data_IF_161724914546
#
_entry.id   IF_161724914546
#
_cell.length_a   1.000
_cell.length_b   1.000
_cell.length_c   1.000
_cell.angle_alpha   90.00
_cell.angle_beta   90.00
_cell.angle_gamma   90.00
#
_symmetry.space_group_name_H-M   'P 1'
#
loop_
_entity.id
_entity.type
_entity.pdbx_description
1 polymer ?
#
# COMPACT_ATOMS: atom_id res chain seq x y z
N UNK A 1 3.02 -11.54 15.80
CA UNK A 1 2.69 -10.42 15.02
C UNK A 1 3.73 -10.05 13.98
N UNK A 2 4.76 -10.30 14.10
CA UNK A 2 6.21 -10.12 13.91
C UNK A 2 6.17 -11.27 12.58
N UNK A 3 5.91 -12.37 13.18
CA UNK A 3 5.81 -13.67 11.80
C UNK A 3 5.24 -13.78 10.55
N UNK A 4 4.16 -12.53 10.87
CA UNK A 4 3.11 -12.53 9.59
C UNK A 4 3.39 -11.30 8.75
N UNK A 5 4.55 -10.68 9.03
CA UNK A 5 4.84 -9.27 8.78
C UNK A 5 6.02 -10.27 7.78
N UNK A 6 6.98 -10.55 7.97
CA UNK A 6 8.13 -11.81 7.70
C UNK A 6 7.44 -12.65 6.68
N UNK A 7 6.51 -13.47 6.54
CA UNK A 7 5.54 -13.80 5.91
C UNK A 7 5.10 -13.17 4.61
N UNK A 8 4.56 -12.23 4.84
CA UNK A 8 3.78 -11.16 3.74
C UNK A 8 5.26 -10.99 3.18
N UNK A 9 6.43 -9.99 3.77
CA UNK A 9 7.57 -9.41 3.12
C UNK A 9 7.50 -10.17 2.04
N UNK A 10 7.47 -11.93 2.15
CA UNK A 10 8.37 -12.70 0.96
C UNK A 10 7.34 -12.99 0.26
N UNK A 11 6.29 -12.90 0.62
CA UNK A 11 5.23 -12.83 -1.37
C UNK A 11 5.20 -11.68 -1.86
N UNK A 12 4.86 -10.33 -1.30
CA UNK A 12 6.00 -9.43 -2.10
C UNK A 12 6.28 -9.18 -2.39
N UNK A 13 7.61 -9.92 -1.76
CA UNK A 13 8.93 -9.47 -2.86
C UNK A 13 9.21 -10.49 -3.97
N UNK A 14 8.72 -11.67 -3.96
CA UNK A 14 8.39 -13.06 -5.04
C UNK A 14 7.47 -12.72 -5.94
N UNK A 15 6.11 -12.30 -5.52
CA UNK A 15 4.81 -12.68 -6.58
C UNK A 15 4.86 -11.49 -7.12
N UNK A 16 4.44 -9.97 -6.15
CA UNK A 16 4.23 -8.62 -6.02
C UNK A 16 5.14 -8.16 -6.74
N UNK A 17 5.74 -7.80 -6.62
CA UNK A 17 7.49 -6.99 -6.27
C UNK A 17 8.17 -7.19 -8.05
N UNK A 18 8.03 -7.90 -8.16
CA UNK A 18 8.28 -8.11 -9.84
C UNK A 18 7.58 -7.80 -10.77
N UNK A 19 6.03 -7.81 -10.52
CA UNK A 19 5.24 -7.50 -11.25
C UNK A 19 4.99 -6.03 -11.40
N UNK A 20 5.12 -5.25 -10.25
CA UNK A 20 4.94 -3.69 -10.28
C UNK A 20 6.20 -2.85 -10.74
N UNK A 21 7.53 -3.71 -10.75
CA UNK A 21 8.51 -2.96 -10.89
C UNK A 21 8.80 -3.52 -12.37
N UNK A 22 8.21 -4.30 -13.37
CA UNK A 22 7.77 -4.52 -14.75
C UNK A 22 6.94 -3.41 -14.90
N UNK A 23 5.93 -2.85 -14.39
CA UNK A 23 5.24 -1.40 -14.83
C UNK A 23 6.09 -0.52 -14.67
N UNK A 24 7.00 -0.32 -13.98
CA UNK A 24 7.70 1.26 -13.13
C UNK A 24 7.59 1.45 -12.17
N UNK A 25 7.19 0.73 -10.89
CA UNK A 25 6.86 0.96 -9.45
C UNK A 25 7.73 0.12 -8.49
N UNK A 26 7.24 0.53 -7.62
CA UNK A 26 8.04 -0.52 -6.90
C UNK A 26 6.89 -0.32 -5.22
N UNK A 27 7.05 -1.16 -4.07
CA UNK A 27 6.13 -1.17 -2.72
C UNK A 27 6.52 -1.24 -1.86
N UNK A 28 6.16 -0.61 -0.59
CA UNK A 28 6.90 -0.62 0.41
C UNK A 28 5.79 -1.04 1.41
N UNK A 29 6.02 -2.27 2.39
CA UNK A 29 5.06 -2.14 3.43
C UNK A 29 5.46 -1.03 4.38
N UNK A 30 4.50 -0.63 5.16
CA UNK A 30 4.56 0.75 6.03
C UNK A 30 4.10 -0.15 7.32
N UNK A 31 3.41 -0.48 7.12
CA UNK A 31 3.29 -1.39 8.56
C UNK A 31 1.90 -2.55 8.06
N UNK A 32 1.48 -3.40 9.53
CA UNK A 32 0.37 -4.87 9.39
C UNK A 32 0.15 -3.91 10.95
N UNK A 33 -1.01 -3.50 10.75
CA UNK A 33 -1.67 -3.73 12.35
C UNK A 33 -3.21 -5.20 12.15
N UNK A 34 -3.49 -5.63 12.91
CA UNK A 34 -4.38 -6.25 13.20
C UNK A 34 -4.44 -7.42 11.72
N UNK A 35 -5.65 -6.65 11.31
CA UNK A 35 -6.19 -7.70 9.71
C UNK A 35 -5.49 -6.32 8.85
N UNK A 36 -4.77 -5.76 9.16
CA UNK A 36 -4.91 -4.38 8.20
C UNK A 36 -3.33 -4.02 7.67
N UNK A 37 -2.96 -4.07 6.30
CA UNK A 37 -2.12 -4.54 5.87
C UNK A 37 -1.69 -2.59 4.94
N UNK A 38 -0.94 -1.99 5.56
CA UNK A 38 -0.36 -0.45 5.02
C UNK A 38 0.52 -0.75 3.93
N UNK A 39 -0.12 -0.56 2.94
CA UNK A 39 1.56 -0.32 1.68
C UNK A 39 1.11 0.98 1.08
N UNK A 40 2.69 1.14 0.66
CA UNK A 40 3.15 2.72 -0.07
C UNK A 40 3.71 2.22 -1.50
N UNK A 41 2.32 2.58 -2.41
CA UNK A 41 2.91 2.26 -3.71
C UNK A 41 3.89 3.78 -4.31
N UNK A 42 5.15 3.44 -5.12
CA UNK A 42 5.87 4.63 -5.58
C UNK A 42 5.56 4.36 -6.86
N UNK A 43 6.20 4.80 -8.10
CA UNK A 43 6.46 5.06 -9.32
C UNK A 43 5.29 5.06 -10.28
N UNK A 44 5.13 4.71 -11.00
CA UNK A 44 3.62 4.91 -12.43
C UNK A 44 2.39 4.93 -11.66
N UNK A 45 2.47 3.51 -10.57
CA UNK A 45 1.03 3.18 -9.97
C UNK A 45 0.84 4.15 -8.56
N UNK A 46 1.67 4.97 -8.23
CA UNK A 46 1.75 6.39 -7.21
C UNK A 46 0.66 7.25 -7.40
N UNK A 47 0.62 7.60 -8.85
CA UNK A 47 -0.83 8.89 -9.45
C UNK A 47 -1.34 8.62 -9.55
N UNK A 48 -1.81 7.34 -10.03
CA UNK A 48 -3.09 7.31 -10.63
C UNK A 48 -4.17 6.64 -9.79
N UNK A 49 -5.21 7.14 -9.29
CA UNK A 49 -6.28 6.48 -8.06
C UNK A 49 -7.05 4.86 -8.81
N UNK A 50 -7.36 5.21 -9.88
CA UNK A 50 -7.52 4.46 -10.21
C UNK A 50 -6.53 2.87 -10.18
N UNK A 51 -5.35 2.94 -10.97
CA UNK A 51 -4.63 2.13 -10.94
C UNK A 51 -4.00 1.55 -9.29
N UNK A 52 -3.96 2.42 -8.39
CA UNK A 52 -3.86 2.51 -6.92
C UNK A 52 -4.95 1.41 -6.40
N UNK A 53 -6.16 1.55 -6.96
CA UNK A 53 -7.71 0.52 -6.14
C UNK A 53 -7.15 -0.76 -6.72
N UNK A 54 -7.16 -0.69 -7.91
CA UNK A 54 -6.94 -2.62 -8.81
C UNK A 54 -5.96 -3.05 -8.06
N UNK A 55 -4.33 -2.30 -7.97
CA UNK A 55 -3.33 -3.08 -7.63
C UNK A 55 -3.50 -3.24 -6.32
N UNK A 56 -4.13 -2.68 -5.41
CA UNK A 56 -4.35 -2.98 -4.14
C UNK A 56 -5.29 -4.03 -3.93
N UNK A 57 -6.14 -3.94 -4.85
CA UNK A 57 -6.98 -5.30 -4.47
C UNK A 57 -6.49 -6.97 -4.78
N UNK A 58 -5.58 -6.91 -6.07
CA UNK A 58 -5.06 -7.77 -6.80
C UNK A 58 -4.33 -8.31 -5.46
N UNK A 59 -3.18 -7.18 -4.82
CA UNK A 59 -2.33 -7.73 -3.74
C UNK A 59 -3.38 -8.40 -2.70
N UNK A 60 -4.07 -7.91 -2.27
CA UNK A 60 -4.79 -8.33 -0.94
C UNK A 60 -5.61 -10.10 -1.40
N UNK A 61 -5.85 -10.27 -2.55
CA UNK A 61 -6.24 -11.44 -3.12
C UNK A 61 -4.92 -12.26 -3.28
N UNK A 62 -4.02 -11.64 -3.68
CA UNK A 62 -2.30 -12.52 -3.62
C UNK A 62 -2.27 -12.97 -2.68
N UNK A 63 -2.09 -12.09 -1.52
CA UNK A 63 -1.68 -12.34 -0.10
C UNK A 63 -2.81 -12.97 0.35
N UNK A 64 -4.20 -13.12 0.47
CA UNK A 64 -5.05 -13.90 1.32
C UNK A 64 -4.82 -15.28 1.11
N UNK A 65 -4.86 -15.56 -0.40
CA UNK A 65 -4.94 -16.78 -1.43
C UNK A 65 -4.00 -17.51 -1.36
N UNK A 66 -2.38 -16.85 -0.67
CA UNK A 66 -1.18 -17.43 -0.69
C UNK A 66 -0.99 -17.90 0.83
N UNK A 67 -1.69 -17.10 1.74
CA UNK A 67 -1.92 -17.59 3.09
C UNK A 67 -3.15 -17.89 4.23
N UNK A 68 -3.67 -18.31 3.43
CA UNK A 68 -5.55 -18.26 3.83
C UNK A 68 -6.01 -17.62 4.42
N UNK A 69 -5.66 -16.48 4.69
CA UNK A 69 -5.74 -15.40 5.76
C UNK A 69 -6.85 -14.41 5.07
N UNK A 70 -7.50 -13.37 5.96
CA UNK A 70 -8.38 -12.37 5.75
C UNK A 70 -7.52 -11.16 6.00
N UNK A 71 -6.64 -10.63 5.00
CA UNK A 71 -6.23 -9.20 5.20
C UNK A 71 -6.69 -8.27 4.70
N UNK A 72 -6.88 -7.03 4.97
CA UNK A 72 -7.58 -5.80 4.34
C UNK A 72 -6.41 -5.12 3.94
N UNK A 73 -6.01 -4.72 2.52
CA UNK A 73 -4.84 -3.53 1.93
C UNK A 73 -5.42 -2.57 1.79
N UNK A 74 -4.30 -1.68 2.40
CA UNK A 74 -4.78 0.25 2.52
C UNK A 74 -3.36 0.48 1.73
N UNK A 75 -3.83 1.33 0.83
CA UNK A 75 -2.45 2.20 0.04
C UNK A 75 -2.58 3.68 0.91
N UNK A 76 -1.03 3.94 1.52
CA UNK A 76 -0.66 4.93 2.00
C UNK A 76 -0.34 6.09 1.03
N UNK A 77 -1.39 7.18 0.74
CA UNK A 77 -0.99 8.36 0.05
C UNK A 77 -0.13 9.44 1.32
N UNK A 78 1.04 9.66 0.96
CA UNK A 78 1.61 10.86 1.65
C UNK A 78 1.43 12.39 1.03
N UNK A 79 0.81 13.01 1.71
CA UNK A 79 0.70 14.70 1.61
C UNK A 79 1.82 15.06 2.32
N UNK A 80 2.57 16.18 1.78
CA UNK A 80 3.22 16.76 2.41
C UNK A 80 3.11 17.50 3.53
N UNK A 81 3.42 17.34 4.64
CA UNK A 81 3.64 18.16 5.96
C UNK A 81 3.15 20.03 5.25
N UNK A 82 3.60 20.42 4.44
CA UNK A 82 3.31 21.42 3.87
C UNK A 82 2.16 21.65 3.23
N UNK A 83 1.62 21.16 2.47
CA UNK A 83 0.25 20.68 2.01
C UNK A 83 -0.82 20.83 2.88
N UNK A 84 -0.62 19.60 3.93
CA UNK A 84 -1.31 19.42 5.35
C UNK A 84 -1.81 20.33 5.36
N UNK A 85 -0.63 21.62 6.52
CA UNK A 85 -0.30 22.62 7.29
C UNK A 85 -1.41 23.96 6.34
N UNK A 86 -1.03 23.79 5.09
CA UNK A 86 -1.19 24.72 4.08
C UNK A 86 -2.90 24.62 3.96
N UNK A 87 -3.81 22.97 3.89
CA UNK A 87 -4.65 22.59 3.99
C UNK A 87 -5.66 23.51 5.14
N UNK A 88 -5.21 22.99 6.66
CA UNK A 88 -5.49 23.11 7.54
C UNK A 88 -5.66 24.44 7.88
N UNK A 89 -4.60 25.75 7.17
CA UNK A 89 -5.12 27.26 7.02
C UNK A 89 -6.24 27.55 6.35
N UNK A 90 -6.69 26.61 5.40
CA UNK A 90 -7.70 27.55 4.54
C UNK A 90 -8.95 26.96 5.44
N UNK A 91 -8.63 25.39 5.92
CA UNK A 91 -10.37 25.22 6.45
C UNK A 91 -10.64 25.84 7.96
N UNK A 92 -9.57 26.51 8.65
CA UNK A 92 -9.38 27.15 10.07
C UNK A 92 -10.11 28.60 9.59
N UNK A 93 -10.44 28.60 8.08
CA UNK A 93 -11.33 30.04 7.73
C UNK A 93 -12.62 30.05 7.37
N UNK A 94 -13.16 29.14 7.62
CA UNK A 94 -14.87 29.09 7.64
C UNK A 94 -15.19 29.20 9.18
#
# INVERSE_FOLDING_TARGET
>A
MEELLIKTGRIVDEQIRPSINSHGGDITIVGLDKEVLTIKLTGHCAGCPLSQISTAQWIEETINKSMGTDLKVKVYNEVSDELWDFAKTILRKQ
#
